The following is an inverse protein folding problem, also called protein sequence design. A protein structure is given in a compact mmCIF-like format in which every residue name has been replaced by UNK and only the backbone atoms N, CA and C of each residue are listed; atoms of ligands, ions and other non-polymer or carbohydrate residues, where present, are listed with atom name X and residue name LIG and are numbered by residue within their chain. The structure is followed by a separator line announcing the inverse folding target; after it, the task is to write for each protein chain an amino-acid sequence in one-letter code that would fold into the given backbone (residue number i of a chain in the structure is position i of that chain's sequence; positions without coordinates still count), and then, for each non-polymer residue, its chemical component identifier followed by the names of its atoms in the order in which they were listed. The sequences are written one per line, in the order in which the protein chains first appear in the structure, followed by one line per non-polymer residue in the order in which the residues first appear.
data_IF_355551972503
#
_entry.id   IF_355551972503
#
_cell.length_a   1.000
_cell.length_b   1.000
_cell.length_c   1.000
_cell.angle_alpha   90.00
_cell.angle_beta   90.00
_cell.angle_gamma   90.00
#
_symmetry.space_group_name_H-M   'P 1'
#
loop_
_entity.id
_entity.type
_entity.pdbx_description
1 polymer ?
#
# COMPACT_ATOMS: atom_id res chain seq x y z
N UNK A 1 -2.33 -0.72 12.02
CA UNK A 1 -2.78 0.31 11.09
C UNK A 1 -4.00 1.19 12.13
N UNK A 2 -5.34 0.68 11.89
CA UNK A 2 -6.21 1.27 11.90
C UNK A 2 -6.33 2.59 12.60
N UNK A 3 -5.89 2.39 13.61
CA UNK A 3 -6.39 3.73 15.31
C UNK A 3 -5.32 4.43 14.80
N UNK A 4 -4.28 4.51 14.38
CA UNK A 4 -2.83 5.40 14.69
C UNK A 4 -3.58 6.67 13.94
N UNK A 5 -4.43 7.12 13.49
CA UNK A 5 -4.28 8.52 13.19
C UNK A 5 -6.43 9.03 14.56
N UNK A 6 -6.29 9.67 15.10
CA UNK A 6 -7.07 10.20 15.78
C UNK A 6 -8.57 10.33 14.75
N UNK A 7 -8.46 11.39 14.09
CA UNK A 7 -9.57 11.61 13.71
C UNK A 7 -10.02 10.68 13.50
N UNK A 8 -9.37 10.24 12.21
CA UNK A 8 -9.65 8.48 11.43
C UNK A 8 -10.24 7.90 12.34
N UNK A 9 -9.90 7.64 13.84
CA UNK A 9 -10.31 6.51 14.06
C UNK A 9 -11.92 6.94 15.19
N UNK A 10 -12.22 8.38 15.44
CA UNK A 10 -13.24 8.79 15.71
C UNK A 10 -14.52 8.07 14.61
N UNK A 11 -14.06 8.77 13.53
CA UNK A 11 -15.18 8.22 12.38
C UNK A 11 -15.69 6.78 11.86
N UNK A 12 -14.25 5.83 11.89
CA UNK A 12 -14.73 4.59 12.66
C UNK A 12 -15.54 4.24 13.69
N UNK A 13 -15.30 4.76 14.41
CA UNK A 13 -15.87 4.58 15.89
C UNK A 13 -17.17 4.67 15.65
N UNK A 14 -17.35 6.14 15.00
CA UNK A 14 -18.93 6.49 15.08
C UNK A 14 -19.81 5.66 13.78
N UNK A 15 -19.32 5.11 12.89
CA UNK A 15 -19.83 4.57 11.84
C UNK A 15 -19.92 3.03 12.65
N UNK A 16 -19.11 2.40 13.28
CA UNK A 16 -18.94 1.34 14.29
C UNK A 16 -20.49 0.85 15.09
N UNK A 17 -20.83 2.39 15.89
CA UNK A 17 -21.86 2.59 16.76
C UNK A 17 -23.16 2.92 15.44
N UNK A 18 -23.32 3.71 14.36
CA UNK A 18 -24.00 3.57 13.57
C UNK A 18 -24.64 2.63 13.14
N UNK A 19 -23.97 1.16 13.12
CA UNK A 19 -24.45 0.12 12.52
C UNK A 19 -25.40 -0.68 13.17
N UNK A 20 -26.81 -0.86 12.33
CA UNK A 20 -27.76 -1.90 13.22
C UNK A 20 -27.15 -2.89 14.20
N UNK A 21 -27.73 -3.02 14.88
CA UNK A 21 -27.87 -4.82 15.28
C UNK A 21 -28.29 -5.90 14.91
N UNK A 22 -29.70 -5.65 14.61
CA UNK A 22 -30.55 -6.49 13.70
C UNK A 22 -29.92 -6.58 12.53
N UNK A 23 -29.09 -6.32 12.29
CA UNK A 23 -28.46 -6.85 10.64
C UNK A 23 -27.64 -8.18 10.85
N UNK A 24 -28.02 -8.83 9.78
CA UNK A 24 -27.27 -10.21 9.17
C UNK A 24 -25.83 -10.30 9.47
N UNK A 25 -25.06 -8.83 9.24
CA UNK A 25 -23.65 -8.60 9.40
C UNK A 25 -23.81 -7.57 10.69
N UNK A 26 -22.77 -8.52 11.94
CA UNK A 26 -22.09 -8.18 12.96
C UNK A 26 -21.39 -6.97 12.56
N UNK A 27 -21.42 -5.85 13.89
CA UNK A 27 -20.50 -5.15 13.76
C UNK A 27 -19.12 -4.55 13.80
N UNK A 28 -18.54 -4.01 12.53
CA UNK A 28 -17.16 -4.00 12.17
C UNK A 28 -16.35 -2.25 12.40
N UNK A 29 -15.02 -2.39 12.80
CA UNK A 29 -14.78 -1.25 12.22
C UNK A 29 -13.81 -0.80 10.87
N UNK A 30 -13.51 -2.33 10.03
CA UNK A 30 -12.75 -2.14 8.57
C UNK A 30 -13.29 -3.03 8.58
N UNK A 31 -14.13 -2.47 6.83
CA UNK A 31 -14.60 -3.89 5.59
C UNK A 31 -13.30 -3.92 4.94
N UNK A 32 -12.05 -3.77 4.68
CA UNK A 32 -10.74 -4.00 4.35
C UNK A 32 -9.96 -5.09 5.88
N UNK A 33 -9.45 -6.04 5.08
CA UNK A 33 -7.87 -6.32 5.65
C UNK A 33 -6.66 -5.57 5.82
N UNK A 34 -5.87 -6.13 6.82
CA UNK A 34 -4.89 -5.73 6.93
C UNK A 34 -3.78 -6.55 5.76
N UNK A 35 -3.88 -7.19 5.23
CA UNK A 35 -2.88 -8.42 4.77
C UNK A 35 -4.25 -9.21 3.42
N UNK A 36 -3.99 -9.19 2.18
CA UNK A 36 -4.76 -9.86 1.14
C UNK A 36 -3.50 -9.83 0.15
N UNK A 37 -4.58 -10.36 -0.59
CA UNK A 37 -3.35 -10.56 -2.55
C UNK A 37 -3.34 -9.11 -2.78
N UNK A 38 -4.46 -8.84 -3.01
CA UNK A 38 -4.53 -7.19 -3.51
C UNK A 38 -3.39 -6.13 -2.68
N UNK A 39 -3.33 -6.52 -1.68
CA UNK A 39 -2.43 -5.14 -0.91
C UNK A 39 -0.62 -5.84 -1.15
N UNK A 40 -0.69 -7.28 -1.02
CA UNK A 40 0.38 -8.04 -2.15
C UNK A 40 1.36 -7.33 -3.44
N UNK A 41 0.03 -7.66 -3.91
CA UNK A 41 0.11 -7.59 -5.51
C UNK A 41 0.40 -6.04 -5.64
N UNK A 42 -0.19 -5.33 -4.82
CA UNK A 42 0.00 -3.47 -4.97
C UNK A 42 1.48 -2.99 -4.46
N UNK A 43 2.50 -3.86 -3.59
CA UNK A 43 3.36 -3.61 -3.12
C UNK A 43 4.39 -4.25 -3.92
N UNK A 44 4.35 -5.04 -4.68
CA UNK A 44 5.12 -6.34 -5.74
C UNK A 44 4.91 -5.79 -6.80
N UNK A 45 4.07 -5.05 -7.36
CA UNK A 45 3.75 -4.57 -8.52
C UNK A 45 5.43 -4.56 -9.85
N UNK A 46 6.44 -4.34 -8.89
CA UNK A 46 7.65 -4.10 -9.72
C UNK A 46 8.40 -5.57 -10.00
N UNK A 47 7.61 -6.17 -9.58
CA UNK A 47 8.58 -8.15 -9.39
C UNK A 47 7.94 -8.85 -10.18
N UNK A 48 8.60 -9.84 -11.15
CA UNK A 48 8.02 -11.43 -11.36
C UNK A 48 8.20 -12.12 -10.03
N UNK A 49 6.87 -13.04 -9.78
CA UNK A 49 5.76 -13.04 -10.87
C UNK A 49 4.55 -11.94 -10.68
N UNK A 50 4.89 -11.19 -9.81
CA UNK A 50 3.54 -10.27 -9.26
C UNK A 50 3.26 -9.37 -10.39
N UNK A 51 3.74 -8.83 -11.21
CA UNK A 51 3.87 -8.32 -12.29
C UNK A 51 2.77 -8.66 -13.24
N UNK A 52 2.61 -10.14 -13.33
CA UNK A 52 1.85 -10.84 -14.04
C UNK A 52 0.80 -10.97 -13.67
N UNK A 53 0.65 -11.35 -12.33
CA UNK A 53 -0.54 -11.61 -11.12
C UNK A 53 -1.78 -10.45 -11.76
N UNK A 54 -0.99 -9.30 -11.65
CA UNK A 54 -1.27 -7.73 -11.23
C UNK A 54 -1.89 -7.13 -12.58
N UNK A 55 -1.28 -7.75 -13.56
CA UNK A 55 -2.04 -7.60 -15.18
C UNK A 55 -3.07 -8.47 -15.10
N UNK A 56 -3.14 -9.59 -14.75
CA UNK A 56 -4.13 -11.17 -14.91
C UNK A 56 -5.69 -10.41 -13.94
N UNK A 57 -5.25 -9.52 -12.86
CA UNK A 57 -6.41 -9.15 -11.55
C UNK A 57 -7.12 -8.09 -12.52
N UNK A 58 -6.39 -7.42 -13.09
CA UNK A 58 -7.10 -6.49 -13.54
C UNK A 58 -7.09 -6.49 -15.19
N UNK A 59 -7.08 -7.79 -16.13
CA UNK A 59 -8.32 -7.73 -17.25
C UNK A 59 -7.23 -7.71 -18.27
N UNK A 60 -5.94 -8.28 -18.55
CA UNK A 60 -4.62 -8.34 -19.31
C UNK A 60 -4.11 -6.71 -19.45
N UNK A 61 -4.55 -5.91 -18.50
CA UNK A 61 -3.57 -4.85 -18.00
C UNK A 61 -2.65 -4.24 -16.51
N UNK A 62 -1.93 -3.22 -16.79
CA UNK A 62 -1.93 -2.30 -15.73
C UNK A 62 -3.02 -1.63 -14.85
N UNK A 63 -3.41 -2.14 -13.74
CA UNK A 63 -4.49 -0.73 -13.08
C UNK A 63 -4.42 0.26 -13.44
N UNK A 64 -5.20 1.50 -13.32
CA UNK A 64 -4.55 3.23 -13.58
C UNK A 64 -3.61 3.67 -12.84
N UNK A 65 -2.90 3.93 -13.29
CA UNK A 65 -1.72 4.44 -12.39
C UNK A 65 -1.66 5.43 -11.55
N UNK A 66 -2.54 6.61 -10.95
CA UNK A 66 -2.79 7.06 -10.03
C UNK A 66 -3.05 6.23 -8.72
N UNK A 67 -3.66 4.70 -9.11
CA UNK A 67 -3.95 3.15 -7.96
C UNK A 67 -2.71 2.81 -7.69
N UNK A 68 -1.52 2.99 -8.64
CA UNK A 68 -0.65 2.10 -8.53
C UNK A 68 0.26 2.34 -7.18
N UNK A 69 1.04 1.39 -6.55
CA UNK A 69 2.22 1.71 -5.56
C UNK A 69 3.23 3.01 -6.50
N UNK A 70 3.21 3.89 -6.17
CA UNK A 70 4.15 5.24 -6.59
C UNK A 70 5.02 6.10 -5.91
N UNK A 71 4.40 6.08 -4.19
CA UNK A 71 5.58 6.71 -3.50
C UNK A 71 4.72 6.03 -1.89
N UNK A 72 6.05 6.30 -1.09
CA UNK A 72 5.93 5.43 0.10
C UNK A 72 5.10 6.39 1.09
N UNK A 73 5.28 7.97 0.53
CA UNK A 73 4.78 8.99 1.35
C UNK A 73 3.16 9.19 1.18
N UNK A 74 2.77 9.03 0.04
CA UNK A 74 1.59 9.03 -0.53
C UNK A 74 0.80 7.48 0.44
N UNK A 75 1.39 6.53 -0.36
CA UNK A 75 1.12 4.90 0.36
C UNK A 75 0.86 4.88 1.63
N UNK A 76 1.74 5.21 2.62
CA UNK A 76 1.62 5.56 4.15
C UNK A 76 0.26 6.77 4.35
N UNK A 77 0.09 7.71 3.59
CA UNK A 77 -0.87 8.94 3.83
C UNK A 77 -2.21 8.26 3.75
N UNK A 78 -2.40 7.14 2.88
CA UNK A 78 -3.69 6.38 2.29
C UNK A 78 -3.95 5.43 3.58
N UNK A 79 -3.12 5.18 3.75
CA UNK A 79 -3.07 3.79 5.08
C UNK A 79 -3.72 4.32 6.50
N UNK A 80 -2.96 5.86 6.62
CA UNK A 80 -3.22 6.71 7.52
C UNK A 80 -4.72 7.92 7.67
N UNK A 81 -5.21 7.73 6.87
CA UNK A 81 -6.25 8.84 5.98
C UNK A 81 -7.60 8.13 6.07
N UNK A 82 -7.04 7.15 5.05
CA UNK A 82 -8.66 6.44 4.44
C UNK A 82 -9.33 5.45 5.01
N UNK A 83 -10.78 5.11 4.96
CA UNK A 83 -11.37 4.57 5.92
C UNK A 83 -11.51 3.25 5.36
N UNK A 84 -10.88 3.38 3.89
CA UNK A 84 -10.98 1.52 3.01
C UNK A 84 -9.53 0.78 2.99
N UNK A 85 -8.81 1.70 3.79
CA UNK A 85 -7.17 1.33 3.54
C UNK A 85 -6.47 1.20 4.48
N UNK A 86 -6.54 0.01 5.42
CA UNK A 86 -5.93 -1.00 6.57
C UNK A 86 -4.45 -1.61 5.98
N UNK A 87 -3.69 -1.78 4.93
CA UNK A 87 -2.86 -2.50 4.79
C UNK A 87 -1.49 -2.36 5.28
N UNK A 88 -1.28 -3.66 5.69
CA UNK A 88 -0.04 -3.39 6.35
C UNK A 88 1.18 -3.46 5.62
N UNK A 89 2.55 -3.66 5.73
CA UNK A 89 3.73 -3.70 5.50
C UNK A 89 4.00 -5.33 5.25
N UNK A 90 4.75 -6.03 3.34
CA UNK A 90 5.17 -7.03 3.57
C UNK A 90 6.21 -7.11 4.22
N UNK A 91 7.24 -8.64 3.97
CA UNK A 91 8.12 -8.74 4.51
C UNK A 91 9.49 -8.36 3.54
N UNK A 92 9.14 -7.85 2.10
CA UNK A 92 10.03 -7.73 1.88
C UNK A 92 10.31 -5.96 1.93
N UNK A 93 9.78 -5.56 2.78
CA UNK A 93 10.15 -3.76 3.21
C UNK A 93 11.67 -4.33 3.68
N UNK A 94 11.31 -5.32 4.33
CA UNK A 94 12.94 -5.49 5.40
C UNK A 94 13.86 -6.44 5.40
N UNK A 95 14.03 -6.94 3.59
CA UNK A 95 15.07 -7.65 3.16
C UNK A 95 15.20 -7.07 1.33
N UNK A 96 13.99 -7.20 0.77
CA UNK A 96 14.46 -7.22 -0.56
C UNK A 96 14.36 -5.62 -1.22
N UNK A 97 15.12 -4.78 -1.87
CA UNK A 97 15.25 -3.61 -1.98
C UNK A 97 14.11 -3.48 -3.31
N UNK A 98 14.24 -4.54 -4.25
CA UNK A 98 14.31 -4.51 -5.67
C UNK A 98 12.69 -4.55 -5.70
N UNK A 99 11.33 -4.41 -4.78
CA UNK A 99 10.21 -4.35 -4.99
C UNK A 99 10.05 -2.80 -5.35
N UNK A 100 10.84 -1.73 -4.98
CA UNK A 100 10.93 -0.44 -5.24
C UNK A 100 11.14 0.44 -6.47
N UNK A 101 12.28 -1.07 -7.26
CA UNK A 101 12.91 -0.46 -8.47
C UNK A 101 12.08 -0.96 -9.60
N UNK A 102 11.60 -0.26 -10.92
CA UNK A 102 11.28 -0.77 -11.81
C UNK A 102 12.28 -1.15 -12.99
N UNK A 103 12.99 -1.94 -12.66
CA UNK A 103 14.08 -2.73 -13.46
C UNK A 103 13.73 -3.41 -14.73
N UNK A 104 12.49 -4.08 -14.22
CA UNK A 104 11.95 -4.46 -15.79
C UNK A 104 11.22 -3.54 -16.87
N UNK A 105 11.34 -2.13 -16.19
CA UNK A 105 10.98 -1.05 -17.51
C UNK A 105 9.73 -1.06 -17.97
N UNK A 106 9.09 -1.57 -16.73
CA UNK A 106 7.74 -1.53 -17.37
C UNK A 106 6.67 -0.10 -17.41
N UNK A 107 6.03 -0.28 -18.77
CA UNK A 107 4.96 0.80 -18.58
C UNK A 107 3.56 0.74 -17.70
N UNK A 108 4.44 1.96 -16.74
CA UNK A 108 2.93 1.74 -15.64
C UNK A 108 2.09 3.01 -16.17
N UNK A 109 2.45 3.65 -17.18
CA UNK A 109 1.16 4.52 -17.44
C UNK A 109 1.86 6.00 -16.66
N UNK A 110 0.85 7.30 -17.22
CA UNK A 110 0.96 8.89 -16.22
C UNK A 110 -0.22 8.89 -15.66
N UNK A 111 0.24 9.58 -14.30
CA UNK A 111 -0.92 9.86 -13.09
C UNK A 111 -1.69 11.24 -13.92
N UNK A 112 -2.56 11.75 -13.27
CA UNK A 112 -3.57 12.53 -13.62
C UNK A 112 -2.77 14.14 -13.42
N UNK A 113 -1.60 14.04 -12.21
CA UNK A 113 -0.71 15.34 -12.11
C UNK A 113 0.27 15.19 -13.05
N UNK A 114 0.38 14.05 -14.53
CA UNK A 114 1.38 14.08 -15.41
C UNK A 114 2.35 13.65 -15.06
N UNK A 115 2.59 13.05 -13.60
CA UNK A 115 3.81 12.41 -13.29
C UNK A 115 3.94 10.95 -13.67
N UNK A 116 5.14 10.72 -14.39
CA UNK A 116 5.50 8.66 -15.00
C UNK A 116 5.02 8.12 -13.83
N UNK A 117 4.42 7.28 -13.64
CA UNK A 117 4.80 6.14 -12.71
C UNK A 117 5.91 4.94 -13.05
N UNK A 118 6.95 4.97 -12.51
CA UNK A 118 8.58 4.41 -12.87
C UNK A 118 9.10 3.81 -11.21
N UNK A 119 10.26 4.18 -11.16
CA UNK A 119 10.71 3.47 -9.57
C UNK A 119 9.45 4.29 -8.49
N UNK A 120 9.90 3.72 -7.37
CA UNK A 120 8.91 3.55 -6.42
C UNK A 120 9.42 5.33 -5.68
N UNK A 121 8.84 6.20 -5.45
CA UNK A 121 9.04 7.59 -4.70
C UNK A 121 9.54 6.83 -3.38
N UNK A 122 11.26 7.23 -2.98
CA UNK A 122 11.50 7.05 -1.63
C UNK A 122 11.73 8.43 -0.88
N UNK A 123 11.24 8.35 0.41
CA UNK A 123 11.21 9.41 1.11
C UNK A 123 12.44 10.34 1.22
N UNK A 124 12.77 11.80 1.31
CA UNK A 124 13.99 12.59 0.82
C UNK A 124 15.29 11.68 1.70
N UNK A 125 15.05 11.29 3.68
CA UNK A 125 16.57 11.08 3.68
C UNK A 125 16.84 9.45 3.08
N UNK A 126 16.00 8.76 2.48
CA UNK A 126 16.54 7.27 1.85
C UNK A 126 17.41 7.99 0.50
N UNK A 127 18.72 7.33 0.79
CA UNK A 127 19.52 7.81 -0.73
C UNK A 127 19.19 6.71 -1.69
N UNK A 128 18.85 5.81 -1.62
CA UNK A 128 18.83 4.43 -2.70
C UNK A 128 17.90 3.63 -1.94
N UNK A 129 16.97 2.62 -2.50
CA UNK A 129 16.10 1.49 -2.04
C UNK A 129 16.85 0.86 -0.75
N UNK A 130 18.10 0.40 -1.54
CA UNK A 130 18.82 -0.38 -0.78
C UNK A 130 18.85 0.36 0.50
N UNK A 131 19.05 1.78 1.09
CA UNK A 131 19.59 1.83 2.08
C UNK A 131 17.81 2.10 2.54
N UNK A 132 16.98 2.49 1.88
CA UNK A 132 15.70 2.58 3.04
C UNK A 132 15.74 0.88 3.48
N UNK A 133 15.36 0.19 2.89
CA UNK A 133 15.15 -1.39 3.44
C UNK A 133 16.21 -1.52 4.09
N UNK A 134 17.19 -1.25 4.43
CA UNK A 134 18.73 -1.26 5.47
C UNK A 134 18.01 -0.90 6.91
N UNK A 135 16.91 0.77 6.60
CA UNK A 135 17.15 1.35 7.89
C UNK A 135 15.87 0.94 8.35
N UNK A 136 14.83 0.38 7.57
CA UNK A 136 13.77 -0.37 7.83
C UNK A 136 13.78 -1.75 8.43
N UNK A 137 14.74 -2.42 8.46
CA UNK A 137 15.53 -3.73 8.90
C UNK A 137 16.02 -3.32 10.19
N UNK A 138 16.98 -2.54 10.01
CA UNK A 138 17.34 -1.83 11.83
C UNK A 138 16.53 -1.23 12.74
N UNK A 139 15.57 -0.90 12.04
CA UNK A 139 14.22 -0.54 12.93
C UNK A 139 13.46 -1.53 13.14
N UNK A 140 13.09 -2.51 12.57
CA UNK A 140 12.68 -3.65 13.30
C UNK A 140 13.46 -4.42 14.59
N UNK A 141 14.42 -4.53 14.06
CA UNK A 141 15.21 -5.41 14.74
C UNK A 141 15.98 -4.66 16.39
N UNK A 142 15.48 -3.04 16.33
CA UNK A 142 15.61 -2.51 17.89
C UNK A 142 14.06 -2.03 18.25
N UNK A 143 13.17 -3.15 17.94
CA UNK A 143 11.88 -3.09 18.62
C UNK A 143 11.96 -4.94 19.64
#
# INVERSE_FOLDING_TARGET
VGALNAERLAQVLERYEQMAEDADLPRFHYGSHYSSAGATLYWLLRLEPFTSYSIDLQSGRFDHADRLFYSLAEAWSSCNTSLADVKELVPEFFYLPDFLVNAGGFDLGVRQDAKLVGDVLLPPWASSASHFVALHRRGLEAA
#
